data_IF_738790126907
#
_entry.id   IF_738790126907
#
_cell.length_a   1.000
_cell.length_b   1.000
_cell.length_c   1.000
_cell.angle_alpha   90.00
_cell.angle_beta   90.00
_cell.angle_gamma   90.00
#
_symmetry.space_group_name_H-M   'P 1'
#
loop_
_entity.id
_entity.type
_entity.pdbx_description
1 polymer ?
#
# COMPACT_ATOMS: atom_id res chain seq x y z
N UNK A 1 64.32 30.32 6.49
CA UNK A 1 64.09 29.42 5.55
C UNK A 1 63.01 28.78 6.56
N UNK A 2 61.64 29.48 6.45
CA UNK A 2 61.01 28.36 7.21
C UNK A 2 60.06 27.32 6.59
N UNK A 3 60.33 26.24 7.10
CA UNK A 3 59.20 25.20 6.34
C UNK A 3 57.48 25.16 7.06
N UNK A 4 57.04 25.14 6.32
CA UNK A 4 55.31 25.37 6.49
C UNK A 4 54.95 23.47 6.21
N UNK A 5 54.64 22.94 6.99
CA UNK A 5 54.26 21.05 6.89
C UNK A 5 53.00 21.62 6.73
N UNK A 6 52.29 21.00 5.69
CA UNK A 6 50.89 21.25 5.44
C UNK A 6 50.05 19.58 5.94
N UNK A 7 50.04 19.22 6.95
CA UNK A 7 49.41 18.18 7.15
C UNK A 7 48.13 18.18 6.36
N UNK A 8 47.81 16.77 5.29
CA UNK A 8 46.49 16.35 4.95
C UNK A 8 45.96 15.74 6.01
N UNK A 9 45.19 15.99 6.29
CA UNK A 9 44.08 15.17 7.39
C UNK A 9 43.10 14.37 5.68
N UNK A 10 43.92 12.83 5.99
CA UNK A 10 43.24 11.96 5.42
C UNK A 10 41.88 11.61 6.01
N UNK A 11 40.39 12.14 5.75
CA UNK A 11 39.19 11.84 6.42
C UNK A 11 38.61 10.31 6.01
N UNK A 12 38.79 9.69 6.18
CA UNK A 12 37.71 8.29 6.14
C UNK A 12 36.61 8.40 6.51
N UNK A 13 36.66 8.55 5.05
CA UNK A 13 34.75 8.61 4.73
C UNK A 13 34.55 7.03 4.98
N UNK A 14 33.96 6.49 6.24
CA UNK A 14 32.92 5.58 6.47
C UNK A 14 32.03 5.65 5.42
N UNK A 15 31.75 4.48 4.34
CA UNK A 15 30.94 4.39 3.54
C UNK A 15 29.98 3.53 4.53
N UNK A 16 29.00 4.15 5.23
CA UNK A 16 27.82 3.89 6.28
C UNK A 16 26.73 3.04 4.81
N UNK A 17 27.07 1.33 5.12
CA UNK A 17 25.90 0.89 4.76
C UNK A 17 24.56 1.84 4.74
N UNK A 18 23.79 1.69 3.58
CA UNK A 18 22.94 2.66 3.35
C UNK A 18 21.26 2.11 4.09
N UNK A 19 20.78 2.95 4.93
CA UNK A 19 19.69 2.69 5.27
C UNK A 19 18.57 3.50 4.26
N UNK A 20 17.61 2.37 3.23
CA UNK A 20 16.62 3.05 2.91
C UNK A 20 15.38 3.00 3.38
N UNK A 21 14.47 3.90 3.64
CA UNK A 21 12.91 3.91 4.12
C UNK A 21 12.23 3.67 2.53
N UNK A 22 11.41 2.40 2.39
CA UNK A 22 10.48 2.54 1.15
C UNK A 22 9.07 2.51 1.77
N UNK A 23 8.28 3.63 1.10
CA UNK A 23 6.54 3.43 1.48
C UNK A 23 6.06 2.82 0.78
N UNK A 24 5.14 1.76 1.20
CA UNK A 24 4.41 0.66 0.47
C UNK A 24 3.18 0.77 0.71
N UNK A 25 2.69 0.73 -0.36
CA UNK A 25 1.21 0.15 -0.13
C UNK A 25 0.71 -1.17 0.40
N UNK A 26 -0.14 -0.80 1.76
CA UNK A 26 -0.93 -1.80 2.50
C UNK A 26 -0.94 -3.29 1.89
N UNK A 27 -1.99 -3.55 0.40
CA UNK A 27 -1.51 -4.45 -0.02
C UNK A 27 -0.64 -5.21 -0.49
N UNK A 28 0.43 -4.67 -0.33
CA UNK A 28 2.14 -5.48 -0.67
C UNK A 28 2.54 -5.93 0.45
N UNK A 29 1.65 -6.14 1.88
CA UNK A 29 2.48 -6.17 3.28
C UNK A 29 2.38 -7.64 2.91
N UNK A 30 2.29 -9.12 2.50
CA UNK A 30 2.18 -10.26 2.98
C UNK A 30 3.60 -10.49 2.10
N UNK A 31 4.07 -9.59 0.84
CA UNK A 31 5.15 -10.29 -0.02
C UNK A 31 6.10 -9.07 0.25
N UNK A 32 6.08 -8.26 1.18
CA UNK A 32 7.52 -6.68 1.05
C UNK A 32 8.75 -7.60 1.67
N UNK A 33 8.07 -8.58 2.69
CA UNK A 33 9.49 -9.06 3.28
C UNK A 33 9.83 -10.36 2.65
N UNK A 34 9.08 -11.08 1.93
CA UNK A 34 10.37 -11.94 0.95
C UNK A 34 10.78 -11.29 0.03
N UNK A 35 10.51 -9.86 -0.38
CA UNK A 35 11.26 -9.43 -1.77
C UNK A 35 12.20 -8.45 -0.59
N UNK A 36 12.19 -8.22 0.75
CA UNK A 36 13.39 -7.37 1.32
C UNK A 36 14.15 -8.78 1.50
N UNK A 37 13.75 -9.62 1.96
CA UNK A 37 14.34 -10.83 2.24
C UNK A 37 15.64 -11.12 0.92
N UNK A 38 15.05 -11.35 -0.31
CA UNK A 38 15.68 -11.74 -1.75
C UNK A 38 16.17 -10.38 -1.91
N UNK A 39 16.56 -9.45 -1.61
CA UNK A 39 16.96 -8.11 -2.34
C UNK A 39 18.03 -7.71 -1.33
N UNK A 40 18.26 -8.06 0.05
CA UNK A 40 19.42 -8.08 1.07
C UNK A 40 20.30 -9.46 0.63
N UNK A 41 20.02 -10.62 -0.10
CA UNK A 41 20.99 -11.68 -0.27
C UNK A 41 22.32 -11.17 -1.63
N UNK A 42 21.25 -9.99 -2.02
CA UNK A 42 22.18 -9.10 -3.30
C UNK A 42 22.76 -8.16 -2.77
N UNK A 43 22.32 -7.23 -1.16
CA UNK A 43 22.83 -6.54 -0.89
C UNK A 43 22.40 -6.51 0.66
N UNK A 44 23.79 -7.42 1.48
CA UNK A 44 23.64 -7.65 2.52
C UNK A 44 23.68 -6.72 3.80
N UNK A 45 24.27 -5.68 2.88
CA UNK A 45 25.07 -4.20 3.89
C UNK A 45 23.72 -3.28 3.85
N UNK A 46 22.45 -3.11 2.94
CA UNK A 46 21.14 -2.58 3.25
C UNK A 46 20.28 -2.96 4.17
N UNK A 47 20.29 -1.15 4.42
CA UNK A 47 19.21 -1.67 5.53
C UNK A 47 17.52 -1.31 4.99
N UNK A 48 16.76 -1.87 4.75
CA UNK A 48 15.42 -1.49 4.09
C UNK A 48 14.59 -1.16 5.61
N UNK A 49 14.58 -0.11 5.68
CA UNK A 49 13.13 0.48 6.48
C UNK A 49 11.96 0.19 5.60
N UNK A 50 10.77 -0.48 6.03
CA UNK A 50 9.38 -0.92 5.19
C UNK A 50 7.99 0.45 6.14
N UNK A 51 7.55 0.93 5.11
CA UNK A 51 6.66 1.97 5.85
C UNK A 51 5.22 1.21 5.36
N UNK A 52 4.11 0.71 5.70
CA UNK A 52 2.84 0.22 5.30
C UNK A 52 2.14 1.17 5.75
N UNK A 53 1.27 1.84 4.31
CA UNK A 53 -0.06 2.48 4.42
C UNK A 53 -0.96 2.65 3.00
N UNK A 54 -2.06 3.24 3.23
CA UNK A 54 -3.14 3.53 2.18
C UNK A 54 -1.82 4.22 1.10
N UNK A 55 -1.92 4.34 -0.15
CA UNK A 55 -1.40 5.26 -1.36
C UNK A 55 -1.35 6.61 -1.34
N UNK A 56 -2.70 6.99 -0.74
CA UNK A 56 -3.40 7.90 -1.03
C UNK A 56 -2.51 8.83 0.78
N UNK A 57 -2.44 7.85 1.61
CA UNK A 57 -1.53 8.52 2.42
C UNK A 57 -0.53 8.91 2.56
N UNK A 58 0.10 7.61 2.01
CA UNK A 58 1.96 7.49 1.43
C UNK A 58 2.25 8.97 0.42
N UNK A 59 0.95 9.06 -0.10
CA UNK A 59 1.69 10.04 -1.32
C UNK A 59 1.49 11.15 -0.79
N UNK A 60 0.49 11.21 0.43
CA UNK A 60 0.13 12.93 1.86
C UNK A 60 1.78 12.83 1.48
N UNK A 61 2.23 11.66 2.79
CA UNK A 61 3.72 12.23 3.27
C UNK A 61 4.54 12.23 2.52
N UNK A 62 4.65 12.10 1.48
CA UNK A 62 5.65 12.59 0.09
C UNK A 62 5.54 13.83 -0.21
N UNK A 63 4.51 14.29 -0.22
CA UNK A 63 4.13 15.58 -0.89
C UNK A 63 4.62 16.47 0.75
N UNK A 64 4.51 16.04 2.11
CA UNK A 64 5.05 17.13 3.07
C UNK A 64 5.96 17.00 3.68
N UNK A 65 7.10 16.25 2.14
CA UNK A 65 8.88 16.04 2.23
C UNK A 65 9.16 15.03 3.74
N UNK A 66 8.26 13.46 3.38
CA UNK A 66 8.70 12.64 4.39
C UNK A 66 9.77 11.90 3.05
N UNK A 67 11.11 11.61 3.54
CA UNK A 67 11.93 11.09 2.85
C UNK A 67 12.28 9.80 2.34
N UNK A 68 11.23 9.23 1.30
CA UNK A 68 11.22 7.95 1.31
C UNK A 68 12.33 7.62 -0.06
N UNK A 69 12.97 6.73 0.10
CA UNK A 69 13.75 6.32 -1.13
C UNK A 69 13.03 5.41 -2.31
N UNK A 70 11.90 4.80 -2.09
CA UNK A 70 10.75 3.83 -2.90
C UNK A 70 9.73 4.22 -2.19
N UNK A 71 8.62 4.43 -3.95
CA UNK A 71 7.37 4.71 -3.21
C UNK A 71 6.71 3.59 -4.18
N UNK A 72 6.11 2.14 -3.52
CA UNK A 72 5.52 1.14 -4.23
C UNK A 72 4.05 1.41 -3.87
N UNK A 73 2.68 1.81 -4.91
CA UNK A 73 1.04 2.03 -4.71
C UNK A 73 1.06 1.32 -5.35
N UNK A 74 -0.43 1.41 -4.77
CA UNK A 74 -1.31 0.46 -5.45
C UNK A 74 -2.08 0.59 -6.25
N UNK A 75 -1.90 1.54 -7.25
CA UNK A 75 -1.92 1.78 -8.33
C UNK A 75 -1.29 3.06 -9.45
N UNK A 76 -1.26 3.61 -10.65
CA UNK A 76 -0.87 4.24 -10.88
C UNK A 76 -1.00 5.69 -11.08
N UNK A 77 -2.44 6.43 -10.18
CA UNK A 77 -2.72 7.79 -10.10
C UNK A 77 -1.58 8.21 -9.20
N UNK A 78 -1.25 7.54 -8.41
CA UNK A 78 -0.26 8.17 -7.11
C UNK A 78 0.78 8.31 -7.36
N UNK A 79 1.89 7.26 -8.12
CA UNK A 79 3.37 7.63 -8.50
C UNK A 79 3.13 8.54 -9.89
N UNK A 80 2.43 8.59 -10.42
CA UNK A 80 1.98 9.39 -11.73
C UNK A 80 1.89 11.04 -11.19
N UNK A 81 1.09 10.98 -10.68
CA UNK A 81 0.93 12.47 -9.85
C UNK A 81 1.96 13.12 -9.05
N UNK A 82 2.98 12.40 -8.58
CA UNK A 82 4.34 12.67 -7.93
C UNK A 82 5.11 12.84 -9.19
N UNK A 83 5.40 11.95 -9.93
CA UNK A 83 6.19 12.10 -11.09
C UNK A 83 6.12 13.58 -11.67
N UNK A 84 4.52 13.98 -12.03
CA UNK A 84 4.18 14.80 -12.67
C UNK A 84 4.20 16.54 -11.51
N UNK A 85 4.25 16.24 -10.64
CA UNK A 85 4.72 17.33 -9.74
C UNK A 85 6.47 17.45 -9.54
N UNK A 86 7.42 16.80 -10.29
CA UNK A 86 8.85 16.90 -10.02
C UNK A 86 9.19 16.28 -8.70
N UNK A 87 8.46 15.11 -8.01
CA UNK A 87 8.31 14.85 -6.48
C UNK A 87 9.25 13.48 -6.56
N UNK A 88 8.83 12.77 -7.65
CA UNK A 88 9.38 11.24 -8.22
C UNK A 88 11.08 11.46 -9.06
N UNK A 89 12.17 11.02 -8.77
CA UNK A 89 13.30 11.02 -9.62
C UNK A 89 13.03 10.05 -11.15
N UNK A 90 12.10 8.96 -10.88
CA UNK A 90 11.70 8.24 -11.88
C UNK A 90 10.76 8.44 -12.55
N UNK A 91 10.56 8.03 -13.73
CA UNK A 91 9.04 7.78 -13.99
C UNK A 91 8.36 6.27 -13.73
N UNK A 92 7.33 6.12 -13.10
CA UNK A 92 6.29 5.01 -12.70
C UNK A 92 6.85 4.62 -13.42
N UNK A 93 6.94 2.76 -12.71
CA UNK A 93 6.17 1.60 -13.45
C UNK A 93 5.71 0.93 -12.80
N UNK A 94 4.95 0.03 -13.55
CA UNK A 94 3.91 -1.23 -12.98
C UNK A 94 4.96 -2.42 -12.85
N UNK A 95 4.89 -2.69 -11.66
CA UNK A 95 5.56 -4.08 -10.86
C UNK A 95 4.24 -5.43 -10.57
N UNK A 96 3.20 -4.61 -10.96
CA UNK A 96 2.26 -5.61 -10.34
C UNK A 96 0.77 -5.51 -10.75
N UNK A 97 -0.25 -6.34 -11.18
CA UNK A 97 -1.28 -6.29 -11.30
C UNK A 97 -2.48 -6.86 -10.06
N UNK A 98 -3.35 -6.22 -9.16
CA UNK A 98 -3.91 -6.92 -8.17
C UNK A 98 -5.37 -7.41 -8.74
N UNK A 99 -6.03 -7.90 -8.01
CA UNK A 99 -7.43 -8.70 -8.33
C UNK A 99 -7.91 -8.17 -6.53
N UNK A 100 -9.59 -8.10 -7.11
CA UNK A 100 -10.45 -7.73 -5.50
C UNK A 100 -10.85 -9.37 -5.18
N UNK A 101 -10.81 -9.61 -3.96
CA UNK A 101 -11.55 -10.84 -3.58
C UNK A 101 -12.69 -10.83 -2.29
N UNK A 102 -13.56 -10.78 -2.13
CA UNK A 102 -14.00 -11.19 -0.99
C UNK A 102 -13.46 -12.75 0.30
N UNK A 103 -13.78 -11.86 1.51
CA UNK A 103 -13.46 -12.48 2.73
C UNK A 103 -14.17 -12.77 3.41
N UNK A 104 -14.73 -13.75 4.66
CA UNK A 104 -15.76 -14.53 5.18
C UNK A 104 -14.62 -15.20 6.15
N UNK A 105 -15.30 -15.11 7.49
CA UNK A 105 -14.86 -16.26 8.44
C UNK A 105 -15.81 -17.16 8.38
N UNK A 106 -17.07 -16.77 8.02
CA UNK A 106 -18.19 -17.45 7.50
C UNK A 106 -18.63 -18.44 5.92
N UNK A 107 -18.42 -19.72 5.71
CA UNK A 107 -18.87 -19.57 4.71
C UNK A 107 -20.20 -19.15 4.23
N UNK A 108 -19.87 -18.80 2.56
CA UNK A 108 -21.05 -18.10 1.92
C UNK A 108 -21.58 -18.82 0.45
N UNK A 109 -22.23 -18.43 0.49
CA UNK A 109 -23.17 -18.95 -1.26
C UNK A 109 -22.56 -17.80 -2.09
N UNK A 110 -21.21 -17.99 -2.98
CA UNK A 110 -20.90 -17.01 -3.56
C UNK A 110 -21.21 -17.11 -5.55
N UNK A 111 -21.73 -18.10 -5.62
CA UNK A 111 -22.56 -18.32 -7.23
C UNK A 111 -23.58 -16.87 -7.13
N UNK A 112 -24.02 -16.39 -6.38
CA UNK A 112 -24.57 -15.57 -6.40
C UNK A 112 -24.17 -13.63 -6.86
N UNK A 113 -22.46 -14.18 -7.17
CA UNK A 113 -21.48 -13.00 -7.34
C UNK A 113 -21.76 -11.92 -6.43
N UNK A 114 -21.45 -10.82 -6.76
CA UNK A 114 -21.62 -9.76 -6.21
C UNK A 114 -23.22 -9.40 -5.15
N UNK A 115 -24.36 -10.31 -5.34
CA UNK A 115 -25.37 -10.52 -4.71
C UNK A 115 -25.88 -10.87 -3.81
N UNK A 116 -24.39 -11.87 -3.10
CA UNK A 116 -24.21 -12.40 -1.83
C UNK A 116 -24.12 -10.94 -0.96
N UNK A 117 -23.74 -10.03 -1.48
CA UNK A 117 -23.70 -9.03 -0.22
C UNK A 117 -25.03 -8.28 0.06
N UNK A 118 -26.20 -8.85 -0.47
CA UNK A 118 -27.32 -8.25 -0.38
C UNK A 118 -28.13 -8.99 0.65
N UNK A 119 -28.03 -10.46 1.50
CA UNK A 119 -28.13 -11.45 1.88
C UNK A 119 -28.27 -10.86 3.34
N UNK A 120 -29.78 -11.65 4.26
CA UNK A 120 -30.14 -10.45 5.60
C UNK A 120 -29.13 -10.83 6.55
N UNK A 121 -28.49 -12.17 6.53
CA UNK A 121 -27.11 -12.15 7.38
C UNK A 121 -25.54 -11.17 7.13
N UNK A 122 -25.94 -10.86 6.56
CA UNK A 122 -24.40 -9.26 6.31
C UNK A 122 -25.42 -8.32 6.44
N UNK A 123 -24.86 -7.59 7.74
CA UNK A 123 -24.93 -6.50 8.53
C UNK A 123 -24.04 -5.71 8.21
N UNK A 124 -22.77 -5.90 8.05
CA UNK A 124 -21.56 -5.14 8.20
C UNK A 124 -20.35 -5.52 6.81
N UNK A 125 -20.53 -4.80 6.13
CA UNK A 125 -19.17 -5.31 4.84
C UNK A 125 -17.62 -4.53 4.60
N UNK A 126 -16.84 -4.60 5.63
CA UNK A 126 -15.63 -4.42 5.40
C UNK A 126 -15.23 -3.95 4.08
N UNK A 127 -14.90 -2.27 3.62
CA UNK A 127 -14.20 -2.30 2.53
C UNK A 127 -13.38 -0.87 2.43
N UNK A 128 -12.00 -0.91 1.86
CA UNK A 128 -11.39 0.02 2.13
C UNK A 128 -11.93 1.41 2.11
N UNK A 129 -11.11 2.51 2.10
CA UNK A 129 -11.72 3.59 2.32
C UNK A 129 -11.42 4.70 0.71
N UNK A 130 -12.70 4.00 0.17
CA UNK A 130 -12.24 4.86 -1.87
C UNK A 130 -11.24 6.30 -1.98
N UNK A 131 -11.79 7.10 -0.94
CA UNK A 131 -10.32 8.61 -1.05
C UNK A 131 -9.06 8.44 -0.64
N UNK A 132 -9.00 7.05 0.11
CA UNK A 132 -7.42 7.25 0.64
C UNK A 132 -6.84 6.27 0.04
N UNK A 133 -7.37 4.74 -0.27
CA UNK A 133 -6.81 3.45 -0.75
C UNK A 133 -7.95 2.95 -2.17
N UNK A 134 -6.66 2.62 -3.07
CA UNK A 134 -6.82 2.57 -4.58
C UNK A 134 -7.68 0.96 -4.53
N UNK A 135 -7.87 -0.13 -3.23
CA UNK A 135 -8.45 -0.98 -3.36
C UNK A 135 -9.82 -0.62 -3.07
N UNK A 136 -9.81 0.25 -2.23
CA UNK A 136 -11.44 1.21 -2.07
C UNK A 136 -12.03 1.78 -3.19
N UNK A 137 -11.73 2.27 -3.99
CA UNK A 137 -11.94 2.83 -5.72
C UNK A 137 -12.33 1.53 -6.43
N UNK A 138 -11.57 0.55 -6.16
CA UNK A 138 -11.96 -0.67 -7.57
C UNK A 138 -13.07 -1.22 -6.45
N UNK A 139 -13.24 -1.42 -5.51
CA UNK A 139 -14.48 -2.07 -4.75
C UNK A 139 -15.59 -1.47 -4.96
N UNK A 140 -15.49 0.01 -4.52
CA UNK A 140 -16.50 0.85 -4.95
C UNK A 140 -17.14 0.77 -6.93
N UNK A 141 -16.42 0.97 -7.67
CA UNK A 141 -16.55 1.02 -8.97
C UNK A 141 -16.73 -0.92 -9.04
N UNK A 142 -16.81 -2.28 -9.10
CA UNK A 142 -17.71 -2.77 -8.80
C UNK A 142 -18.33 -3.16 -8.19
N UNK A 143 -19.18 -2.40 -7.14
CA UNK A 143 -19.91 -2.71 -6.77
C UNK A 143 -21.13 -1.90 -7.10
N UNK A 144 -20.31 -0.55 -8.26
CA UNK A 144 -21.89 0.51 -9.08
C UNK A 144 -21.63 -0.15 -9.89
N UNK A 145 -21.01 -1.19 -10.68
CA UNK A 145 -20.96 -1.74 -11.82
C UNK A 145 -22.01 -2.78 -11.64
N UNK A 146 -22.15 -3.98 -10.42
CA UNK A 146 -23.05 -4.51 -10.51
C UNK A 146 -24.42 -4.04 -9.93
N UNK A 147 -24.72 -3.26 -9.76
CA UNK A 147 -25.69 -2.51 -9.13
C UNK A 147 -26.48 -2.10 -8.00
N UNK A 148 -25.31 -2.48 -6.88
CA UNK A 148 -25.51 -2.94 -5.19
C UNK A 148 -25.22 -1.92 -4.85
N UNK A 149 -23.97 -0.80 -5.12
CA UNK A 149 -23.37 0.03 -4.30
C UNK A 149 -24.57 0.86 -3.36
N UNK A 150 -25.24 1.32 -4.03
CA UNK A 150 -26.58 2.34 -2.87
C UNK A 150 -27.10 1.50 -2.16
N UNK A 151 -27.72 0.28 -2.41
CA UNK A 151 -28.25 -0.45 -1.55
C UNK A 151 -27.50 -0.73 -0.18
N UNK A 152 -26.25 -1.05 -0.45
CA UNK A 152 -25.45 -1.60 0.64
C UNK A 152 -24.94 -0.12 1.34
N UNK A 153 -24.66 0.59 0.95
CA UNK A 153 -23.88 1.67 1.32
C UNK A 153 -23.96 2.00 2.94
N UNK A 154 -25.14 1.53 3.86
CA UNK A 154 -25.50 1.98 5.17
C UNK A 154 -24.48 0.70 5.72
N UNK A 155 -23.88 -0.70 5.11
CA UNK A 155 -23.30 -1.55 5.67
C UNK A 155 -22.18 -1.62 6.07
N UNK A 156 -21.62 -0.76 5.01
CA UNK A 156 -19.90 -0.19 4.90
C UNK A 156 -19.24 0.11 6.37
N UNK A 157 -18.42 -0.66 6.89
CA UNK A 157 -17.32 -0.59 7.66
C UNK A 157 -16.12 0.21 6.94
N UNK A 158 -15.42 1.20 6.72
CA UNK A 158 -14.47 1.87 5.75
C UNK A 158 -13.16 1.62 6.85
N UNK A 159 -12.41 0.71 6.19
CA UNK A 159 -10.78 0.62 6.58
C UNK A 159 -10.20 1.86 5.92
N UNK A 160 -9.28 2.72 6.86
CA UNK A 160 -7.91 3.48 6.17
C UNK A 160 -7.09 2.97 4.80
N UNK A 161 -6.65 1.77 4.77
CA UNK A 161 -6.20 0.76 4.36
C UNK A 161 -6.38 -0.38 3.95
N UNK A 162 -6.11 -1.21 3.02
CA UNK A 162 -6.80 -2.77 2.40
C UNK A 162 -6.00 -3.30 3.59
N UNK A 163 -5.02 -3.67 4.50
CA UNK A 163 -4.76 -4.26 5.79
C UNK A 163 -5.94 -4.59 6.39
N UNK A 164 -6.12 -2.89 6.97
CA UNK A 164 -7.07 -2.68 7.91
C UNK A 164 -8.54 -3.28 7.57
N UNK A 165 -8.75 -3.02 6.21
CA UNK A 165 -9.91 -3.86 6.05
C UNK A 165 -10.20 -5.55 5.64
N UNK A 166 -9.09 -5.82 5.63
CA UNK A 166 -8.82 -7.38 6.06
C UNK A 166 -8.97 -7.77 7.77
N UNK A 167 -8.29 -6.79 8.39
CA UNK A 167 -8.62 -6.86 10.34
C UNK A 167 -10.29 -6.92 10.17
N UNK A 168 -10.70 -6.14 9.30
CA UNK A 168 -12.45 -5.59 9.79
C UNK A 168 -12.66 -6.80 9.18
N UNK A 169 -13.16 -7.69 8.35
CA UNK A 169 -13.39 -8.61 7.82
C UNK A 169 -13.23 -10.04 8.39
N UNK A 170 -11.88 -9.85 9.59
CA UNK A 170 -11.59 -10.75 10.53
C UNK A 170 -12.21 -11.02 11.62
N UNK A 171 -12.58 -9.70 12.26
CA UNK A 171 -13.30 -9.59 13.53
C UNK A 171 -13.89 -8.17 13.32
N UNK A 172 -14.83 -7.65 12.66
CA UNK A 172 -15.75 -6.80 12.90
C UNK A 172 -16.67 -6.48 11.57
N UNK A 173 -16.60 -7.52 10.79
CA UNK A 173 -17.47 -7.45 9.54
C UNK A 173 -17.99 -9.02 9.33
N UNK A 174 -18.96 -8.95 8.72
CA UNK A 174 -19.68 -10.21 8.41
C UNK A 174 -18.85 -10.81 7.16
N UNK A 175 -18.32 -9.96 6.39
CA UNK A 175 -17.59 -9.96 4.72
C UNK A 175 -16.81 -8.51 4.83
N UNK A 176 -15.27 -9.22 3.68
CA UNK A 176 -15.09 -7.94 3.12
C UNK A 176 -14.73 -7.69 1.91
N UNK A 177 -13.98 -6.96 1.72
CA UNK A 177 -14.17 -6.63 0.17
C UNK A 177 -12.75 -6.39 0.08
N UNK A 178 -11.41 -7.11 -0.11
CA UNK A 178 -10.43 -7.26 0.07
C UNK A 178 -9.33 -6.94 -1.39
N UNK A 179 -7.63 -7.40 -0.81
CA UNK A 179 -7.30 -7.60 -2.29
C UNK A 179 -7.01 -9.32 -2.30
N UNK A 180 -6.83 -9.71 -3.46
CA UNK A 180 -6.87 -10.87 -3.22
C UNK A 180 -5.32 -11.81 -3.67
#
# INVERSE_FOLDING_TARGET
MKSIAFSILLGFVTVSAGEISIAVAANVSYAIEALKKEFNVLHPETKVQVILGSSGKLTAQIKHGAPYGLFMSANMKYPEALYSEEMAVTKPVVYAQGALAFLSQKERNYDANMTVLRSEDIQKIAIANPQTAPYGVAAAEALKNAGVYESLKKKFVYGESISQTVTYATSAADIGIIAK
#
